data_IF_554341639041
#
_entry.id   IF_554341639041
#
_cell.length_a   1.000
_cell.length_b   1.000
_cell.length_c   1.000
_cell.angle_alpha   90.00
_cell.angle_beta   90.00
_cell.angle_gamma   90.00
#
_symmetry.space_group_name_H-M   'P 1'
#
loop_
_entity.id
_entity.type
_entity.pdbx_description
1 polymer ?
#
# COMPACT_ATOMS: atom_id res chain seq x y z
N UNK A 1 -10.30 -4.13 13.32
CA UNK A 1 -9.30 -3.67 12.15
C UNK A 1 -9.91 -4.59 11.01
N UNK A 2 -9.96 -4.16 9.43
CA UNK A 2 -9.79 -4.29 8.10
C UNK A 2 -7.98 -5.20 7.91
N UNK A 3 -8.63 -6.61 7.52
CA UNK A 3 -7.86 -7.21 6.94
C UNK A 3 -7.78 -7.28 5.21
N UNK A 4 -6.92 -6.61 4.48
CA UNK A 4 -7.25 -6.65 3.16
C UNK A 4 -6.44 -8.04 2.42
N UNK A 5 -7.48 -8.91 1.59
CA UNK A 5 -6.58 -10.70 1.64
C UNK A 5 -6.48 -10.63 -0.60
N UNK A 6 -5.35 -10.90 -0.61
CA UNK A 6 -4.93 -11.30 -1.59
C UNK A 6 -4.69 -12.56 -1.73
N UNK A 7 -5.18 -13.67 -2.06
CA UNK A 7 -4.83 -14.91 -2.58
C UNK A 7 -4.06 -15.51 -3.40
N UNK A 8 -4.06 -16.68 -3.94
CA UNK A 8 -2.69 -17.42 -4.84
C UNK A 8 -3.25 -16.92 -6.49
N UNK A 9 -4.81 -16.54 -6.55
CA UNK A 9 -4.82 -16.63 -8.09
C UNK A 9 -4.23 -14.71 -8.32
N UNK A 10 -3.60 -13.63 -7.15
CA UNK A 10 -3.10 -12.72 -7.83
C UNK A 10 -1.72 -12.56 -7.28
N UNK A 11 -0.85 -13.99 -7.34
CA UNK A 11 0.41 -14.49 -7.32
C UNK A 11 0.78 -14.62 -9.58
N UNK A 12 2.01 -13.73 -9.50
CA UNK A 12 2.37 -13.16 -11.07
C UNK A 12 3.74 -14.03 -10.53
N UNK A 13 4.08 -14.28 -11.78
CA UNK A 13 5.82 -14.36 -12.52
C UNK A 13 6.24 -13.66 -13.08
N UNK A 14 7.21 -12.81 -12.85
CA UNK A 14 7.89 -11.74 -13.12
C UNK A 14 8.22 -12.22 -15.09
N UNK A 15 8.24 -11.69 -15.78
CA UNK A 15 8.42 -12.36 -17.20
C UNK A 15 9.52 -11.74 -17.89
N UNK A 16 10.26 -12.20 -19.04
CA UNK A 16 11.46 -11.86 -19.62
C UNK A 16 11.38 -11.11 -20.30
N UNK A 17 10.29 -10.48 -20.68
CA UNK A 17 10.11 -9.63 -22.02
C UNK A 17 8.59 -8.87 -21.88
N UNK A 18 8.15 -7.31 -22.26
CA UNK A 18 6.80 -7.05 -22.07
C UNK A 18 6.54 -6.20 -20.95
N UNK A 19 5.45 -6.54 -20.88
CA UNK A 19 4.92 -5.47 -19.33
C UNK A 19 5.91 -6.28 -18.16
N UNK A 20 5.98 -5.14 -16.76
CA UNK A 20 7.12 -5.54 -15.41
C UNK A 20 8.48 -6.61 -16.14
N UNK A 21 8.74 -6.52 -17.11
CA UNK A 21 10.29 -7.15 -17.29
C UNK A 21 11.12 -6.11 -17.23
N UNK A 22 11.11 -5.16 -17.90
CA UNK A 22 12.41 -3.73 -17.91
C UNK A 22 12.99 -3.66 -16.25
N UNK A 23 14.16 -3.12 -16.34
CA UNK A 23 15.17 -3.49 -14.76
C UNK A 23 14.61 -2.23 -14.16
N UNK A 24 13.50 -1.26 -14.60
CA UNK A 24 12.62 -0.20 -13.62
C UNK A 24 11.39 -1.32 -13.13
N UNK A 25 11.03 -2.77 -13.31
CA UNK A 25 10.63 -3.28 -12.12
C UNK A 25 11.41 -4.48 -11.31
N UNK A 26 13.02 -4.34 -11.62
CA UNK A 26 13.31 -5.23 -10.87
C UNK A 26 13.48 -4.88 -9.47
N UNK A 27 13.03 -4.38 -8.52
CA UNK A 27 12.04 -4.45 -6.97
C UNK A 27 10.65 -5.38 -7.10
N UNK A 28 10.48 -6.03 -7.96
CA UNK A 28 9.62 -7.35 -8.02
C UNK A 28 10.32 -8.40 -8.36
N UNK A 29 11.72 -8.38 -8.05
CA UNK A 29 12.85 -9.75 -8.08
C UNK A 29 13.43 -10.13 -9.60
N UNK A 30 14.13 -10.88 -9.62
CA UNK A 30 14.73 -11.25 -11.21
C UNK A 30 13.63 -11.79 -12.33
N UNK A 31 13.82 -11.62 -13.64
CA UNK A 31 13.12 -12.74 -14.42
C UNK A 31 12.97 -14.19 -13.49
N UNK A 32 11.49 -14.23 -14.07
CA UNK A 32 11.26 -15.90 -13.49
C UNK A 32 10.96 -15.80 -11.84
N UNK A 33 11.36 -14.45 -11.09
CA UNK A 33 10.57 -14.33 -9.48
C UNK A 33 9.25 -14.47 -9.40
N UNK A 34 8.37 -15.17 -8.38
CA UNK A 34 6.89 -14.45 -8.10
C UNK A 34 6.78 -13.58 -7.12
N UNK A 35 5.90 -13.25 -7.63
CA UNK A 35 5.32 -12.07 -6.34
C UNK A 35 3.79 -11.94 -6.53
N UNK A 36 3.19 -11.31 -5.65
CA UNK A 36 1.62 -10.90 -5.36
C UNK A 36 1.62 -9.45 -5.88
N UNK A 37 0.27 -9.45 -6.85
CA UNK A 37 0.40 -8.26 -8.13
C UNK A 37 -1.20 -8.44 -7.79
N UNK A 38 -1.76 -6.49 -7.85
CA UNK A 38 -2.65 -5.85 -8.07
C UNK A 38 -2.90 -4.67 -8.67
N UNK A 39 -3.40 -4.73 -10.26
CA UNK A 39 -3.55 -3.79 -10.64
C UNK A 39 -4.08 -2.58 -10.55
N UNK A 40 -3.16 -1.11 -10.77
CA UNK A 40 -4.41 -0.19 -11.11
C UNK A 40 -5.38 0.15 -12.14
N UNK A 41 -5.98 -1.05 -12.46
CA UNK A 41 -6.81 -0.93 -13.42
C UNK A 41 -7.83 -2.19 -12.80
N UNK A 42 -9.11 -2.19 -12.29
CA UNK A 42 -10.13 -3.17 -11.72
C UNK A 42 -10.37 -4.16 -12.63
N UNK A 43 -9.95 -5.01 -12.48
CA UNK A 43 -10.37 -6.58 -13.10
C UNK A 43 -11.03 -7.05 -12.18
N UNK A 44 -12.36 -6.77 -11.58
CA UNK A 44 -13.17 -7.38 -10.92
C UNK A 44 -13.24 -8.43 -9.87
N UNK A 45 -12.00 -8.82 -9.71
CA UNK A 45 -11.57 -10.14 -9.02
C UNK A 45 -10.60 -10.18 -7.62
N UNK A 46 -9.75 -9.17 -8.06
CA UNK A 46 -9.08 -9.37 -6.89
C UNK A 46 -9.28 -7.34 -6.14
N UNK A 47 -8.89 -7.65 -4.82
CA UNK A 47 -9.10 -5.73 -4.15
C UNK A 47 -8.65 -4.93 -5.07
N UNK A 48 -8.76 -4.07 -5.12
CA UNK A 48 -8.62 -2.77 -5.69
C UNK A 48 -8.18 -1.38 -4.87
N UNK A 49 -7.52 -1.58 -4.30
CA UNK A 49 -6.49 -0.80 -2.93
C UNK A 49 -6.45 1.15 -3.76
N UNK A 50 -7.25 1.81 -2.82
CA UNK A 50 -6.57 3.07 -3.55
C UNK A 50 -6.92 4.17 -1.97
N UNK A 51 -6.94 5.52 -2.84
CA UNK A 51 -7.31 6.64 -1.72
C UNK A 51 -8.16 7.84 -2.57
N UNK A 52 -8.48 8.51 -1.30
CA UNK A 52 -9.83 9.62 -2.10
C UNK A 52 -9.65 10.51 -1.12
N UNK A 53 -9.89 11.98 -1.30
CA UNK A 53 -9.70 13.05 -1.00
C UNK A 53 -11.79 13.48 -1.18
N UNK A 54 -12.05 13.03 -1.78
CA UNK A 54 -13.48 13.44 -2.42
C UNK A 54 -14.40 13.78 -1.48
N UNK A 55 -14.30 13.06 -0.03
CA UNK A 55 -15.31 13.39 1.04
C UNK A 55 -14.42 14.53 2.23
N UNK A 56 -13.63 15.06 1.84
CA UNK A 56 -13.07 15.99 2.09
C UNK A 56 -13.46 17.59 1.36
N UNK A 57 -14.63 18.34 2.87
CA UNK A 57 -15.10 19.54 1.97
C UNK A 57 -13.76 20.38 1.90
N UNK A 58 -13.63 21.54 0.85
CA UNK A 58 -12.81 22.70 0.58
C UNK A 58 -12.48 22.97 2.19
N UNK A 59 -13.40 22.81 2.52
CA UNK A 59 -13.48 24.76 3.99
C UNK A 59 -12.19 23.38 4.86
N UNK A 60 -12.11 22.46 4.80
CA UNK A 60 -11.92 21.60 6.25
C UNK A 60 -10.32 21.52 5.46
N UNK A 61 -9.78 21.59 4.30
CA UNK A 61 -8.01 21.45 4.23
C UNK A 61 -7.53 22.38 3.19
N UNK A 62 -7.33 22.95 3.93
CA UNK A 62 -6.03 23.54 2.60
C UNK A 62 -4.54 23.19 1.95
N UNK A 63 -5.22 22.93 0.85
CA UNK A 63 -4.05 22.17 -0.29
C UNK A 63 -3.83 20.76 -0.01
N UNK A 64 -3.23 19.86 -0.30
CA UNK A 64 -2.89 18.69 -0.23
C UNK A 64 -3.11 18.33 1.15
N UNK A 65 -3.74 17.12 1.60
CA UNK A 65 -3.39 15.77 2.48
C UNK A 65 -2.65 14.86 2.22
N UNK A 66 -1.42 14.68 3.18
CA UNK A 66 -0.40 13.66 3.32
C UNK A 66 -1.31 12.60 4.09
N UNK A 67 -0.80 11.34 2.89
CA UNK A 67 -1.35 10.13 3.52
C UNK A 67 0.23 9.49 3.63
N UNK A 68 0.32 8.69 4.82
CA UNK A 68 1.41 8.36 5.42
C UNK A 68 1.03 6.84 5.53
N UNK A 69 2.05 6.09 5.12
CA UNK A 69 2.14 4.45 5.50
C UNK A 69 3.29 3.78 5.71
N UNK A 70 3.51 3.64 6.49
CA UNK A 70 4.85 3.17 7.51
C UNK A 70 4.48 1.23 7.79
N UNK A 71 5.58 0.56 7.22
CA UNK A 71 5.59 -0.74 7.65
C UNK A 71 6.20 -0.97 9.47
N UNK A 72 5.21 -1.70 9.73
CA UNK A 72 5.31 -1.94 11.29
C UNK A 72 5.80 -3.75 11.40
N UNK A 73 5.52 -4.70 10.78
CA UNK A 73 6.04 -6.12 10.17
C UNK A 73 5.53 -6.38 8.79
N UNK A 74 6.98 -7.09 8.58
CA UNK A 74 6.96 -7.71 7.00
C UNK A 74 7.37 -9.15 7.07
N UNK A 75 6.83 -10.15 6.19
CA UNK A 75 7.75 -11.53 6.12
C UNK A 75 8.90 -11.04 5.95
N UNK A 76 10.09 -12.12 6.83
CA UNK A 76 10.95 -12.13 6.63
C UNK A 76 12.01 -11.87 5.06
N UNK A 77 12.48 -10.92 4.98
CA UNK A 77 13.09 -10.71 3.34
C UNK A 77 12.28 -10.27 2.51
N UNK A 78 10.93 -10.00 2.43
CA UNK A 78 9.61 -9.26 1.90
C UNK A 78 9.90 -7.66 1.99
N UNK A 79 9.23 -7.32 0.64
CA UNK A 79 8.44 -5.94 0.93
C UNK A 79 7.74 -5.81 -0.21
N UNK A 80 7.05 -4.76 0.17
CA UNK A 80 5.76 -3.89 -0.64
C UNK A 80 6.14 -2.77 -1.30
N UNK A 81 5.78 -2.49 -2.83
CA UNK A 81 5.86 -1.42 -3.16
C UNK A 81 4.17 -1.18 -3.71
N UNK A 82 4.29 0.04 -4.01
CA UNK A 82 2.95 0.92 -4.45
C UNK A 82 3.77 1.80 -5.70
N UNK A 83 3.47 1.69 -6.87
CA UNK A 83 3.66 2.38 -7.99
C UNK A 83 2.67 2.28 -9.03
N UNK A 84 2.80 3.37 -9.67
CA UNK A 84 2.64 3.69 -10.89
C UNK A 84 2.93 3.51 -11.91
N UNK A 85 2.30 3.14 -13.42
CA UNK A 85 3.64 2.54 -14.34
C UNK A 85 2.98 3.49 -15.82
N UNK A 86 3.32 3.98 -16.21
CA UNK A 86 3.24 5.09 -17.50
C UNK A 86 3.06 4.39 -18.59
N UNK A 87 2.01 4.04 -19.55
CA UNK A 87 2.49 2.91 -20.79
C UNK A 87 2.57 3.14 -21.95
N UNK A 88 3.29 4.42 -22.31
CA UNK A 88 3.90 5.07 -23.17
C UNK A 88 5.48 5.26 -22.93
N UNK A 89 5.57 5.33 -22.16
CA UNK A 89 7.12 5.34 -21.42
C UNK A 89 7.69 4.59 -20.81
N UNK A 90 7.32 4.01 -20.32
CA UNK A 90 7.57 2.64 -19.77
C UNK A 90 8.10 3.13 -17.99
N UNK A 91 8.28 4.58 -18.03
CA UNK A 91 8.09 5.14 -16.19
C UNK A 91 7.44 4.60 -15.49
N UNK A 92 8.06 3.53 -13.99
CA UNK A 92 8.06 4.01 -12.89
C UNK A 92 7.96 5.23 -11.90
N UNK A 93 6.75 5.09 -11.26
CA UNK A 93 6.44 6.12 -10.17
C UNK A 93 6.43 5.18 -8.96
N UNK A 94 7.49 5.45 -7.67
CA UNK A 94 7.00 4.86 -6.92
C UNK A 94 6.39 5.99 -5.46
N UNK A 95 5.02 5.38 -5.09
CA UNK A 95 4.14 6.31 -4.32
C UNK A 95 4.50 6.20 -2.51
N UNK A 96 4.70 4.29 -2.64
CA UNK A 96 5.50 3.72 -1.21
C UNK A 96 6.60 2.97 -1.62
N UNK A 97 7.05 2.52 -1.14
CA UNK A 97 8.30 1.82 -1.04
C UNK A 97 9.24 1.65 0.08
N UNK A 98 8.81 0.10 1.13
CA UNK A 98 9.40 -0.48 2.36
C UNK A 98 10.65 -0.47 1.95
N UNK A 99 11.25 -0.72 0.95
CA UNK A 99 12.87 -0.88 0.45
C UNK A 99 13.68 0.02 0.78
N UNK A 100 13.18 1.44 0.73
CA UNK A 100 13.27 2.70 0.76
C UNK A 100 13.28 3.57 1.51
N UNK A 101 12.08 3.62 2.10
CA UNK A 101 11.63 4.36 3.39
C UNK A 101 10.55 5.41 2.67
N UNK A 102 10.12 5.13 1.46
CA UNK A 102 9.17 6.21 1.25
C UNK A 102 8.14 5.61 1.32
N UNK A 103 7.28 6.48 2.34
CA UNK A 103 6.53 6.43 3.00
C UNK A 103 5.38 7.68 2.97
N UNK A 104 4.98 8.53 2.42
CA UNK A 104 4.25 9.70 2.21
C UNK A 104 4.21 10.25 0.79
N UNK A 105 2.78 10.15 0.80
CA UNK A 105 2.04 10.43 -0.53
C UNK A 105 1.13 12.01 -0.07
N UNK A 106 1.59 13.12 -0.95
CA UNK A 106 0.51 14.24 -0.77
C UNK A 106 -0.49 13.74 -2.08
N UNK A 107 -1.71 13.72 -1.46
CA UNK A 107 -2.98 13.90 -2.07
C UNK A 107 -3.83 15.18 -2.50
N UNK A 108 -3.58 16.20 -3.36
CA UNK A 108 -4.31 16.85 -3.48
C UNK A 108 -5.83 16.47 -3.49
N UNK A 109 -6.57 17.70 -2.88
CA UNK A 109 -8.10 17.76 -3.48
C UNK A 109 -8.96 17.13 -4.02
N UNK A 110 -10.26 16.69 -4.35
CA UNK A 110 -10.59 16.44 -5.36
C UNK A 110 -10.33 15.08 -5.88
N UNK A 111 -9.37 13.93 -5.21
CA UNK A 111 -8.76 13.04 -5.71
C UNK A 111 -9.04 11.72 -5.52
N UNK A 112 -9.60 10.97 -6.23
CA UNK A 112 -10.17 9.41 -6.29
C UNK A 112 -8.86 8.79 -7.44
N UNK A 113 -7.73 8.06 -6.95
CA UNK A 113 -6.94 7.15 -7.33
C UNK A 113 -6.64 5.78 -6.78
N UNK A 114 -6.56 5.13 -7.65
CA UNK A 114 -5.57 4.04 -7.30
C UNK A 114 -4.33 3.31 -7.91
N UNK A 115 -3.77 2.53 -7.46
CA UNK A 115 -2.12 2.24 -7.73
C UNK A 115 -1.96 0.70 -8.31
N UNK A 116 -0.93 0.16 -8.35
CA UNK A 116 -0.24 -1.10 -8.76
C UNK A 116 0.06 -1.57 -7.14
N UNK A 117 -0.18 -2.28 -6.64
CA UNK A 117 0.34 -2.96 -5.29
C UNK A 117 1.17 -4.18 -5.86
N UNK A 118 2.20 -4.46 -5.00
CA UNK A 118 2.78 -5.72 -5.52
C UNK A 118 3.51 -6.19 -4.06
N UNK A 119 3.65 -7.41 -3.46
CA UNK A 119 4.58 -8.11 -2.45
C UNK A 119 5.10 -9.41 -2.93
N UNK A 120 6.49 -8.99 -2.71
CA UNK A 120 7.41 -10.15 -2.90
C UNK A 120 6.93 -11.15 -2.38
N UNK A 121 6.57 -11.35 -1.78
CA UNK A 121 6.46 -12.85 -0.58
C UNK A 121 4.89 -12.90 0.09
N UNK A 122 4.75 -14.52 0.15
CA UNK A 122 3.47 -14.25 0.39
C UNK A 122 3.75 -13.97 2.05
N UNK A 123 2.69 -13.94 3.16
CA UNK A 123 2.80 -13.37 4.44
C UNK A 123 1.81 -12.37 4.73
N UNK A 124 2.06 -12.13 5.76
CA UNK A 124 1.07 -11.26 6.45
C UNK A 124 2.20 -9.82 6.94
N UNK A 125 1.59 -8.69 6.07
CA UNK A 125 2.22 -7.49 6.24
C UNK A 125 1.48 -6.34 6.96
N UNK A 126 2.08 -5.62 7.82
CA UNK A 126 1.64 -4.41 8.57
C UNK A 126 1.56 -3.44 8.26
N UNK A 127 0.94 -2.45 8.13
CA UNK A 127 1.26 -1.34 8.08
C UNK A 127 0.80 -0.25 9.06
N UNK A 128 1.53 0.95 9.64
CA UNK A 128 1.15 1.89 10.01
C UNK A 128 0.03 3.07 9.30
N UNK A 129 -1.05 3.48 9.47
CA UNK A 129 -1.13 4.43 8.58
C UNK A 129 -2.10 5.73 8.95
N UNK A 130 -2.08 6.87 8.55
CA UNK A 130 -2.14 7.98 8.79
C UNK A 130 -2.19 8.64 7.81
N UNK A 131 -2.93 10.02 8.54
CA UNK A 131 -2.98 11.08 7.27
C UNK A 131 -2.78 12.70 8.32
N UNK A 132 -2.34 13.39 7.51
CA UNK A 132 -1.91 14.99 7.90
C UNK A 132 -2.18 15.53 7.33
N UNK A 133 -3.16 17.05 7.62
CA UNK A 133 -3.65 17.97 6.41
C UNK A 133 -3.91 19.52 7.53
N UNK A 134 -3.70 20.51 6.54
CA UNK A 134 -3.78 21.87 7.44
C UNK A 134 -4.82 21.90 7.15
N UNK A 135 -5.79 22.35 8.03
CA UNK A 135 -7.12 22.99 8.19
C UNK A 135 -7.06 24.19 9.14
N UNK A 136 -7.59 25.45 8.20
CA UNK A 136 -7.69 26.54 9.02
C UNK A 136 -7.00 27.30 9.54
N UNK A 137 -5.38 27.07 8.37
CA UNK A 137 -4.30 26.87 9.05
C UNK A 137 -3.40 26.59 10.04
N UNK A 138 -4.31 25.43 10.86
CA UNK A 138 -3.58 24.70 11.87
C UNK A 138 -3.07 23.34 11.33
N UNK A 139 -2.02 22.54 11.73
CA UNK A 139 -1.50 21.38 11.38
C UNK A 139 -2.64 20.39 11.76
N UNK A 140 -3.08 19.55 11.11
CA UNK A 140 -3.98 18.29 12.02
C UNK A 140 -3.42 17.21 11.79
N UNK A 141 -3.17 15.89 12.56
CA UNK A 141 -3.26 14.55 11.93
C UNK A 141 -4.00 13.61 13.08
N UNK A 142 -4.25 12.73 11.91
CA UNK A 142 -5.39 11.83 12.32
C UNK A 142 -4.40 10.52 13.54
N UNK A 143 -5.41 9.53 14.45
CA UNK A 143 -4.86 9.06 15.07
C UNK A 143 -4.35 7.83 13.88
N UNK A 144 -3.37 7.13 14.18
CA UNK A 144 -2.69 6.30 13.36
C UNK A 144 -3.72 5.01 13.35
N UNK A 145 -3.73 4.34 12.45
CA UNK A 145 -4.38 3.08 11.72
C UNK A 145 -3.40 1.86 11.97
N UNK A 146 -4.11 0.67 11.94
CA UNK A 146 -3.65 -0.48 10.98
C UNK A 146 -3.99 -1.02 9.95
N UNK A 147 -3.23 -0.74 9.12
CA UNK A 147 -3.74 -1.78 7.99
C UNK A 147 -3.11 -3.02 7.44
N UNK A 148 -3.76 -4.24 7.89
CA UNK A 148 -3.29 -5.49 7.32
C UNK A 148 -3.64 -5.91 5.96
N UNK A 149 -2.44 -6.57 5.21
CA UNK A 149 -2.50 -7.33 3.85
C UNK A 149 -1.95 -8.76 4.10
N UNK A 150 -2.99 -9.55 4.09
CA UNK A 150 -2.48 -11.25 4.30
C UNK A 150 -2.73 -11.63 2.56
N UNK A 151 -1.30 -11.81 2.09
CA UNK A 151 -1.24 -12.32 0.74
C UNK A 151 -0.64 -13.59 0.87
N UNK A 152 -1.20 -14.76 -0.38
CA UNK A 152 -1.28 -15.70 -0.07
C UNK A 152 -2.42 -16.68 0.53
N UNK A 153 -2.65 -17.57 0.28
CA UNK A 153 -3.69 -18.76 0.54
C UNK A 153 -3.64 -19.20 2.13
N UNK A 154 -1.92 -18.94 2.52
CA UNK A 154 -1.80 -19.62 3.52
C UNK A 154 -1.58 -18.45 4.83
N UNK A 155 -1.75 -17.26 4.54
CA UNK A 155 -1.55 -16.13 6.08
C UNK A 155 -3.28 -16.12 5.71
N UNK A 156 -4.22 -15.84 4.46
CA UNK A 156 -5.43 -16.10 4.64
C UNK A 156 -5.93 -17.02 5.91
N UNK A 157 -5.48 -17.93 5.74
CA UNK A 157 -5.97 -19.55 6.13
C UNK A 157 -5.77 -19.30 8.14
N UNK A 158 -4.70 -19.25 7.79
CA UNK A 158 -3.80 -18.86 9.34
C UNK A 158 -4.33 -17.66 10.27
N UNK A 159 -4.74 -16.44 9.63
CA UNK A 159 -5.74 -15.31 9.81
C UNK A 159 -7.19 -15.81 10.46
N UNK A 160 -7.64 -16.07 9.44
CA UNK A 160 -8.91 -17.26 9.90
C UNK A 160 -9.11 -18.07 11.48
N UNK A 161 -7.62 -18.56 10.96
CA UNK A 161 -7.41 -20.42 12.18
C UNK A 161 -7.10 -19.23 13.65
N UNK A 162 -6.91 -17.74 13.44
CA UNK A 162 -6.74 -17.24 14.76
C UNK A 162 -4.94 -17.52 14.88
N UNK A 163 -4.33 -18.38 14.22
CA UNK A 163 -2.68 -18.52 14.17
C UNK A 163 -1.88 -16.77 14.37
N UNK A 164 -2.21 -16.04 13.62
CA UNK A 164 -1.96 -14.57 12.97
C UNK A 164 -2.78 -13.86 13.06
N UNK A 165 -2.26 -12.32 13.71
CA UNK A 165 -3.15 -11.29 13.96
C UNK A 165 -2.89 -10.15 13.37
N UNK A 166 -3.64 -9.54 13.07
CA UNK A 166 -3.36 -7.65 12.31
C UNK A 166 -2.60 -7.02 13.57
N UNK A 167 -1.95 -6.17 13.09
CA UNK A 167 -1.61 -4.94 14.04
C UNK A 167 -2.71 -5.12 15.02
N UNK A 168 -1.78 -4.47 16.48
CA UNK A 168 -2.66 -4.13 17.32
C UNK A 168 -1.79 -2.77 17.69
N UNK A 169 -2.23 -1.89 17.59
CA UNK A 169 -1.63 -0.50 18.36
C UNK A 169 -1.68 -0.18 19.71
N UNK A 170 -1.18 -0.19 20.72
CA UNK A 170 -1.58 0.04 21.71
C UNK A 170 -1.41 1.33 22.16
N UNK A 171 -2.92 1.32 22.57
CA UNK A 171 -3.82 3.05 22.70
C UNK A 171 -3.06 4.09 22.66
N UNK A 172 -1.96 4.36 22.70
CA UNK A 172 -1.01 5.65 23.38
C UNK A 172 -0.06 6.01 22.61
N UNK A 173 -0.07 5.83 21.30
CA UNK A 173 0.72 6.58 20.82
C UNK A 173 0.26 7.69 20.21
N UNK A 174 0.87 8.94 21.00
CA UNK A 174 0.56 10.23 20.29
C UNK A 174 1.03 10.24 18.91
N UNK A 175 -0.14 10.86 18.51
CA UNK A 175 0.05 11.57 16.95
C UNK A 175 1.13 12.07 16.70
N UNK A 176 2.40 12.59 16.05
CA UNK A 176 3.22 13.26 15.09
C UNK A 176 2.91 14.59 15.38
N UNK A 177 3.08 15.81 16.28
CA UNK A 177 2.77 16.71 16.71
C UNK A 177 1.72 17.61 18.25
N UNK A 178 2.23 17.05 19.25
CA UNK A 178 2.11 18.02 20.52
C UNK A 178 2.77 19.06 20.78
#
# INVERSE_FOLDING_TARGET
>A
SVALALDDSARHTRPSSGRLAGSQYDFLGKSGSQFYYTDAINDGVHIWPGWSTNGISDSLAQGSVKFIVKPHSLPEGASAHVFNSDALTGKVEHIFNTSTSLSELSIPEHTHAHANWAFTKPGVYLFEVSFTATVKGQALASPTKCLTFLVGNQAIADYRAGKVSGCKLDGNSPGPGA
#
